data_IF_914332673309
#
_entry.id   IF_914332673309
#
_cell.length_a   1.000
_cell.length_b   1.000
_cell.length_c   1.000
_cell.angle_alpha   90.00
_cell.angle_beta   90.00
_cell.angle_gamma   90.00
#
_symmetry.space_group_name_H-M   'P 1'
#
loop_
_entity.id
_entity.type
_entity.pdbx_description
1 polymer ?
#
# COMPACT_ATOMS: atom_id res chain seq x y z
N UNK A 1 -9.01 -6.90 36.23
CA UNK A 1 -8.55 -7.31 34.84
C UNK A 1 -9.62 -7.84 33.85
N UNK A 2 -9.60 -7.46 32.84
CA UNK A 2 -10.87 -7.52 31.87
C UNK A 2 -10.06 -8.81 30.80
N UNK A 3 -10.01 -9.45 30.82
CA UNK A 3 -9.13 -10.22 29.26
C UNK A 3 -9.14 -9.77 28.38
N UNK A 4 -8.41 -9.21 27.71
CA UNK A 4 -8.59 -8.73 26.20
C UNK A 4 -8.84 -9.68 25.13
N UNK A 5 -9.93 -9.17 24.78
CA UNK A 5 -10.43 -9.83 23.56
C UNK A 5 -9.62 -10.15 22.09
N UNK A 6 -8.70 -11.01 22.04
CA UNK A 6 -7.84 -11.40 20.89
C UNK A 6 -8.29 -11.54 19.61
N UNK A 7 -9.93 -11.99 19.81
CA UNK A 7 -10.49 -12.65 18.73
C UNK A 7 -10.93 -11.56 17.49
N UNK A 8 -11.79 -10.13 18.29
CA UNK A 8 -12.04 -9.33 17.88
C UNK A 8 -11.44 -8.58 16.20
N UNK A 9 -10.39 -8.70 16.36
CA UNK A 9 -9.36 -7.93 15.43
C UNK A 9 -9.35 -9.51 13.69
N UNK A 10 -9.18 -10.12 14.12
CA UNK A 10 -8.88 -11.21 13.42
C UNK A 10 -10.36 -11.59 12.82
N UNK A 11 -11.60 -11.29 13.55
CA UNK A 11 -12.61 -11.85 13.14
C UNK A 11 -12.92 -10.59 12.06
N UNK A 12 -12.58 -9.30 12.24
CA UNK A 12 -12.73 -8.70 11.58
C UNK A 12 -12.16 -7.92 10.09
N UNK A 13 -11.04 -8.32 10.62
CA UNK A 13 -9.76 -8.52 8.94
C UNK A 13 -10.58 -9.48 8.03
N UNK A 14 -10.83 -10.62 8.86
CA UNK A 14 -11.57 -11.51 7.88
C UNK A 14 -12.98 -11.45 7.24
N UNK A 15 -13.82 -10.62 7.98
CA UNK A 15 -14.99 -10.15 7.47
C UNK A 15 -14.95 -8.96 6.32
N UNK A 16 -14.03 -8.03 6.55
CA UNK A 16 -13.30 -6.87 5.27
C UNK A 16 -12.96 -7.73 4.24
N UNK A 17 -12.14 -8.90 4.54
CA UNK A 17 -11.54 -9.50 3.29
C UNK A 17 -12.79 -10.52 2.72
N UNK A 18 -13.78 -10.88 3.34
CA UNK A 18 -14.94 -11.71 2.86
C UNK A 18 -15.44 -10.78 2.11
N UNK A 19 -16.15 -9.62 2.26
CA UNK A 19 -16.57 -8.80 1.79
C UNK A 19 -16.46 -7.95 0.25
N UNK A 20 -14.67 -7.93 0.60
CA UNK A 20 -13.93 -7.07 -0.33
C UNK A 20 -13.59 -8.70 -1.90
N UNK A 21 -13.49 -9.46 -1.13
CA UNK A 21 -13.22 -10.92 -1.98
C UNK A 21 -14.43 -11.37 -2.60
N UNK A 22 -16.08 -11.39 -2.10
CA UNK A 22 -16.51 -11.91 -2.71
C UNK A 22 -17.83 -10.71 -3.24
N UNK A 23 -17.92 -9.71 -3.08
CA UNK A 23 -18.97 -8.83 -3.02
C UNK A 23 -18.12 -8.04 -4.48
N UNK A 24 -17.08 -7.29 -3.67
CA UNK A 24 -16.74 -6.21 -4.99
C UNK A 24 -16.06 -7.01 -6.10
N UNK A 25 -15.41 -7.93 -6.18
CA UNK A 25 -14.93 -8.78 -7.32
C UNK A 25 -13.55 -8.60 -7.44
N UNK A 26 -12.52 -9.24 -7.70
CA UNK A 26 -11.02 -8.62 -8.01
C UNK A 26 -10.82 -8.45 -8.76
N UNK A 27 -9.74 -7.53 -9.37
CA UNK A 27 -9.06 -7.10 -9.69
C UNK A 27 -7.91 -6.80 -10.52
N UNK A 28 -6.93 -6.48 -11.51
CA UNK A 28 -5.59 -6.48 -12.00
C UNK A 28 -5.69 -5.22 -11.72
N UNK A 29 -4.36 -4.71 -11.18
CA UNK A 29 -3.81 -3.02 -11.10
C UNK A 29 -3.06 -2.64 -13.21
N UNK A 30 -3.42 -1.58 -12.92
CA UNK A 30 -2.72 -0.94 -14.04
C UNK A 30 -1.84 -0.65 -13.64
N UNK A 31 -0.79 0.00 -14.51
CA UNK A 31 0.19 0.84 -14.38
C UNK A 31 0.26 2.08 -13.57
N UNK A 32 1.12 2.14 -12.05
CA UNK A 32 0.78 2.86 -11.38
C UNK A 32 -0.37 2.86 -10.76
N UNK A 33 -1.07 1.81 -10.18
CA UNK A 33 -1.63 2.01 -9.06
C UNK A 33 -1.33 2.07 -7.67
N UNK A 34 -1.76 2.26 -7.09
CA UNK A 34 -1.80 2.57 -5.90
C UNK A 34 -2.60 1.53 -4.79
N UNK A 35 -1.50 0.88 -4.26
CA UNK A 35 -1.44 -0.79 -3.62
C UNK A 35 -1.60 -0.09 -2.36
N UNK A 36 -2.22 -1.06 -1.52
CA UNK A 36 -1.78 -1.10 0.39
C UNK A 36 -2.44 -2.71 0.29
N UNK A 37 -1.66 -2.59 1.91
CA UNK A 37 -2.08 -3.94 2.63
C UNK A 37 -2.40 -3.53 4.16
N UNK A 38 -2.74 -4.47 4.91
CA UNK A 38 -2.77 -4.67 6.30
C UNK A 38 -1.62 -4.95 6.70
N UNK A 39 -1.48 -4.16 7.41
CA UNK A 39 0.45 -4.83 8.51
C UNK A 39 -0.24 -5.59 10.12
N UNK A 40 -0.47 -4.92 10.84
CA UNK A 40 -1.10 -5.57 12.01
C UNK A 40 -1.81 -3.98 12.69
N UNK A 41 -3.49 -4.82 12.54
CA UNK A 41 -4.08 -3.74 13.65
C UNK A 41 -4.65 -2.49 12.38
N UNK A 42 -4.56 -1.59 12.86
CA UNK A 42 -4.83 -0.57 11.94
C UNK A 42 -4.07 0.23 10.99
N UNK A 43 -2.55 -0.47 11.31
CA UNK A 43 -1.93 0.18 10.14
C UNK A 43 -1.30 -0.41 8.85
N UNK A 44 -1.66 0.13 7.88
CA UNK A 44 -1.02 0.06 6.15
C UNK A 44 0.41 0.59 6.05
N UNK A 45 0.31 -0.84 5.11
CA UNK A 45 2.12 -0.58 4.16
C UNK A 45 1.41 -0.13 2.72
N UNK A 46 2.14 1.00 1.95
CA UNK A 46 1.64 0.95 0.45
C UNK A 46 2.95 0.68 -0.78
N UNK A 47 2.53 0.80 -1.29
CA UNK A 47 3.51 0.87 -2.65
C UNK A 47 2.82 1.09 -3.96
N UNK A 48 3.21 1.08 -4.87
CA UNK A 48 3.08 1.23 -6.31
C UNK A 48 3.46 0.68 -7.42
N UNK A 49 2.22 -0.44 -7.98
CA UNK A 49 2.19 -1.49 -9.46
C UNK A 49 3.06 -0.54 -10.28
N UNK A 50 3.93 -0.98 -10.84
CA UNK A 50 4.77 -0.82 -11.69
C UNK A 50 4.91 -1.93 -12.93
N UNK A 51 3.74 -2.78 -13.13
CA UNK A 51 4.18 -3.67 -14.58
C UNK A 51 4.53 -5.34 -13.41
N UNK A 52 4.43 -5.78 -14.38
CA UNK A 52 5.04 -7.79 -14.50
C UNK A 52 4.66 -8.22 -13.04
N UNK A 53 3.61 -8.15 -12.12
CA UNK A 53 3.67 -8.51 -10.76
C UNK A 53 4.72 -7.33 -9.87
N UNK A 54 4.97 -6.75 -10.25
CA UNK A 54 6.32 -5.77 -9.42
C UNK A 54 5.89 -5.08 -8.89
N UNK A 55 5.81 -4.75 -7.47
CA UNK A 55 5.48 -3.38 -6.35
C UNK A 55 7.20 -2.87 -6.42
N UNK A 56 6.99 -1.24 -6.16
CA UNK A 56 7.71 -0.38 -5.93
C UNK A 56 7.46 0.13 -4.29
N UNK A 57 8.15 -0.21 -3.59
CA UNK A 57 7.84 -0.02 -2.14
C UNK A 57 9.09 1.24 -1.55
N UNK A 58 8.78 1.79 0.34
CA UNK A 58 9.99 2.11 0.79
C UNK A 58 9.99 0.97 1.76
N UNK A 59 11.11 0.33 2.05
CA UNK A 59 10.91 -0.32 3.39
C UNK A 59 11.23 0.50 4.53
N UNK A 60 10.95 -0.26 5.82
CA UNK A 60 11.30 0.79 6.76
C UNK A 60 12.95 0.59 7.28
N UNK A 61 13.54 -0.13 6.43
CA UNK A 61 15.37 0.40 6.33
C UNK A 61 15.35 1.39 5.62
N UNK A 62 14.72 2.29 5.06
CA UNK A 62 15.29 3.00 4.27
C UNK A 62 15.12 2.60 2.81
N UNK A 63 15.44 1.41 2.29
CA UNK A 63 15.82 0.96 0.92
C UNK A 63 14.31 1.25 0.27
N UNK A 64 14.47 1.44 -1.07
CA UNK A 64 13.39 1.53 -2.21
C UNK A 64 13.61 -0.13 -2.89
N UNK A 65 12.59 -0.54 -2.75
CA UNK A 65 13.03 -2.16 -3.34
C UNK A 65 11.62 -1.99 -4.52
N UNK A 66 12.26 -3.22 -5.62
CA UNK A 66 10.97 -3.61 -6.41
C UNK A 66 10.90 -5.09 -5.71
N UNK A 67 9.46 -5.43 -5.50
CA UNK A 67 9.51 -6.65 -4.46
C UNK A 67 8.33 -6.86 -5.46
N UNK A 68 7.98 -8.60 -5.19
CA UNK A 68 6.51 -9.61 -6.02
C UNK A 68 5.51 -9.18 -4.88
N UNK A 69 4.77 -9.87 -5.35
CA UNK A 69 3.42 -9.54 -4.21
C UNK A 69 3.72 -10.29 -3.04
N UNK A 70 4.72 -11.50 -3.52
CA UNK A 70 4.58 -12.22 -1.73
C UNK A 70 5.45 -11.90 -0.47
N UNK A 71 6.58 -10.49 -1.20
CA UNK A 71 7.83 -9.96 -1.05
C UNK A 71 7.07 -8.80 -0.43
N UNK A 72 6.19 -8.18 -0.83
CA UNK A 72 5.69 -7.03 -0.35
C UNK A 72 4.46 -6.93 0.96
N UNK A 73 3.95 -8.28 1.18
CA UNK A 73 2.97 -9.02 2.09
C UNK A 73 3.96 -9.63 3.04
N UNK A 74 5.37 -9.62 3.15
CA UNK A 74 6.31 -10.96 4.00
C UNK A 74 6.30 -9.81 4.84
N UNK A 75 6.16 -10.65 6.47
CA UNK A 75 6.55 -10.23 7.76
C UNK A 75 4.72 -9.11 8.00
N UNK A 76 3.79 -9.37 7.35
CA UNK A 76 2.52 -8.66 7.70
C UNK A 76 1.53 -9.55 8.26
N UNK A 77 0.12 -9.48 8.86
CA UNK A 77 -0.77 -10.36 8.65
C UNK A 77 -1.21 -10.15 7.47
N UNK A 78 -1.62 -9.30 6.70
CA UNK A 78 -1.74 -9.18 4.94
C UNK A 78 -2.33 -10.80 4.54
N UNK A 79 -3.47 -11.11 4.14
CA UNK A 79 -3.95 -12.23 3.27
C UNK A 79 -4.38 -11.27 1.92
N UNK A 80 -4.42 -10.31 1.38
CA UNK A 80 -4.89 -9.43 0.60
C UNK A 80 -4.27 -8.10 -0.24
N UNK A 81 -3.68 -7.84 -1.25
CA UNK A 81 -3.30 -6.62 -1.33
C UNK A 81 -4.41 -6.01 -2.30
N UNK A 82 -4.81 -4.53 -2.06
CA UNK A 82 -5.82 -3.87 -2.26
C UNK A 82 -5.39 -2.74 -3.29
N UNK A 83 -6.14 -2.75 -4.17
CA UNK A 83 -5.66 -1.96 -5.50
C UNK A 83 -7.05 -0.65 -5.28
N UNK A 84 -6.29 0.39 -5.68
CA UNK A 84 -7.28 1.89 -5.91
C UNK A 84 -8.29 1.47 -7.28
N UNK A 85 -9.26 2.10 -7.07
CA UNK A 85 -10.27 1.12 -8.06
C UNK A 85 -11.24 2.83 -8.11
N UNK A 86 -11.80 2.93 -9.56
CA UNK A 86 -13.20 3.58 -9.60
C UNK A 86 -14.29 2.86 -10.23
N UNK A 87 -14.93 2.93 -9.60
CA UNK A 87 -16.06 1.82 -9.82
C UNK A 87 -15.85 0.56 -9.95
N UNK A 88 -15.38 -0.28 -10.80
CA UNK A 88 -14.81 -1.70 -10.74
C UNK A 88 -13.76 -1.83 -11.72
N UNK A 89 -13.15 -0.89 -11.97
CA UNK A 89 -11.95 -0.59 -12.61
C UNK A 89 -10.87 0.00 -11.75
N UNK A 90 -8.98 -0.63 -12.10
CA UNK A 90 -8.29 -0.47 -11.32
C UNK A 90 -7.91 0.76 -12.05
N UNK A 91 -7.09 1.87 -11.56
CA UNK A 91 -6.78 3.22 -11.52
C UNK A 91 -5.19 2.96 -11.49
N UNK A 92 -4.79 3.48 -12.74
CA UNK A 92 -2.93 3.92 -12.91
C UNK A 92 -2.83 5.36 -13.37
N UNK A 93 -1.59 5.24 -11.92
CA UNK A 93 -0.77 6.63 -12.46
C UNK A 93 0.62 6.43 -12.79
N UNK A 94 0.37 6.58 -14.45
CA UNK A 94 1.73 6.16 -15.16
C UNK A 94 3.25 6.91 -14.92
N UNK A 95 2.84 8.01 -14.52
CA UNK A 95 4.36 9.05 -14.06
C UNK A 95 4.76 8.67 -12.84
N UNK A 96 3.77 8.31 -12.16
CA UNK A 96 3.58 7.46 -10.78
C UNK A 96 4.65 6.44 -10.68
N UNK A 97 4.30 5.35 -11.49
CA UNK A 97 5.32 4.28 -11.71
C UNK A 97 6.26 4.31 -12.46
N UNK A 98 6.45 5.64 -13.13
CA UNK A 98 7.99 6.09 -13.55
C UNK A 98 8.82 6.51 -12.37
N UNK A 99 8.36 7.35 -11.52
CA UNK A 99 9.58 8.26 -10.61
C UNK A 99 9.30 6.81 -9.34
N UNK A 100 8.53 5.74 -8.99
CA UNK A 100 8.97 5.01 -8.09
C UNK A 100 9.53 3.70 -8.78
N UNK A 101 9.87 3.78 -10.09
CA UNK A 101 11.34 2.93 -10.89
C UNK A 101 12.85 3.48 -10.92
N UNK A 102 12.69 4.68 -10.71
CA UNK A 102 13.98 5.55 -10.82
C UNK A 102 13.99 5.67 -9.67
N UNK A 103 13.66 5.34 -7.96
CA UNK A 103 14.00 5.80 -7.02
C UNK A 103 14.71 4.02 -6.64
N UNK A 104 13.99 2.92 -7.47
CA UNK A 104 14.18 1.78 -6.85
C UNK A 104 16.04 1.27 -6.52
N UNK A 105 16.61 1.08 -5.20
CA UNK A 105 18.10 0.51 -4.89
C UNK A 105 18.13 1.82 -4.42
N UNK A 106 17.91 2.92 -4.02
CA UNK A 106 18.02 4.39 -3.46
C UNK A 106 17.65 3.74 -1.69
N UNK A 107 18.43 4.44 -0.87
CA UNK A 107 17.97 4.60 0.51
C UNK A 107 17.48 5.95 0.64
N UNK A 108 16.30 5.95 1.30
CA UNK A 108 16.08 7.23 1.68
C UNK A 108 16.02 7.23 2.89
N UNK A 109 15.66 8.25 3.92
CA UNK A 109 15.47 8.92 4.85
C UNK A 109 14.62 8.34 5.84
N UNK A 110 14.01 6.96 6.27
CA UNK A 110 13.41 6.47 6.70
C UNK A 110 13.81 6.73 8.64
N UNK A 111 12.66 7.02 9.75
CA UNK A 111 13.27 7.46 10.49
C UNK A 111 13.04 5.88 11.52
N UNK A 112 14.30 5.75 11.82
CA UNK A 112 14.21 4.88 13.21
C UNK A 112 13.56 4.94 13.98
N UNK A 113 12.54 3.69 14.53
CA UNK A 113 11.95 3.51 15.91
C UNK A 113 10.56 4.15 15.05
N UNK A 114 9.87 4.96 13.99
CA UNK A 114 9.11 5.03 13.94
C UNK A 114 8.46 6.30 14.21
N UNK A 115 9.77 7.24 14.87
CA UNK A 115 9.52 8.79 15.18
C UNK A 115 10.00 9.43 13.88
N UNK A 116 9.18 10.26 13.43
CA UNK A 116 9.02 11.02 12.54
C UNK A 116 10.33 12.31 13.28
N UNK A 117 11.56 12.75 12.39
CA UNK A 117 12.74 13.63 12.92
C UNK A 117 12.89 14.89 11.69
N UNK A 118 13.39 15.97 12.24
CA UNK A 118 13.76 16.58 10.77
C UNK A 118 14.70 16.23 10.22
N UNK A 119 15.09 15.18 10.24
CA UNK A 119 16.41 14.39 9.25
C UNK A 119 15.36 12.77 8.09
N UNK A 120 14.25 12.61 9.18
CA UNK A 120 13.77 11.53 8.69
C UNK A 120 11.94 11.50 8.27
N UNK A 121 11.91 11.96 7.06
CA UNK A 121 10.34 12.56 6.84
C UNK A 121 10.11 11.63 5.50
N UNK A 122 10.42 10.83 5.80
CA UNK A 122 9.37 9.27 4.60
C UNK A 122 9.23 8.15 5.42
N UNK A 123 7.67 7.94 4.90
CA UNK A 123 7.38 6.09 5.21
C UNK A 123 7.01 6.15 3.54
N UNK A 124 6.40 4.54 4.24
CA UNK A 124 6.06 4.35 2.91
C UNK A 124 4.66 5.00 2.30
N UNK A 125 3.67 5.60 2.91
CA UNK A 125 3.12 6.42 2.18
C UNK A 125 3.20 7.82 1.79
N UNK A 126 4.29 8.53 2.57
CA UNK A 126 4.67 9.58 2.20
C UNK A 126 5.54 9.64 0.72
N UNK A 127 5.91 8.01 0.77
CA UNK A 127 7.20 7.85 -0.90
C UNK A 127 5.94 7.77 -1.55
N UNK A 128 4.38 7.35 -1.48
CA UNK A 128 3.69 6.59 -2.80
C UNK A 128 3.19 8.09 -2.59
N UNK A 129 2.81 8.96 -1.90
CA UNK A 129 2.40 10.69 -2.27
C UNK A 129 3.13 11.47 -2.75
N UNK A 130 4.86 11.31 -3.01
CA UNK A 130 6.02 11.85 -3.55
C UNK A 130 5.82 11.39 -4.92
N UNK A 131 5.68 10.36 -5.39
CA UNK A 131 5.48 9.71 -6.41
C UNK A 131 4.38 9.97 -7.31
N UNK A 132 3.26 10.11 -6.32
CA UNK A 132 1.75 10.65 -7.40
C UNK A 132 1.90 11.76 -7.71
N UNK A 133 2.42 12.99 -6.66
CA UNK A 133 2.30 14.15 -7.18
C UNK A 133 3.50 15.00 -7.81
N UNK A 134 5.02 13.89 -7.55
CA UNK A 134 6.18 14.54 -8.01
C UNK A 134 6.78 15.74 -6.73
N UNK A 135 6.34 15.94 -5.88
CA UNK A 135 6.64 16.74 -4.36
C UNK A 135 6.91 15.65 -3.46
N UNK A 136 7.58 16.21 -2.44
CA UNK A 136 8.46 15.93 -1.19
C UNK A 136 7.33 16.63 -0.22
N UNK A 137 6.58 15.96 0.32
CA UNK A 137 5.36 16.43 1.61
C UNK A 137 5.85 15.45 2.79
N UNK A 138 6.80 16.07 3.62
CA UNK A 138 7.23 15.54 5.12
C UNK A 138 6.26 15.16 6.28
N UNK A 139 4.56 15.76 5.25
CA UNK A 139 3.41 15.46 6.42
C UNK A 139 2.91 14.20 6.32
N UNK A 140 2.91 13.52 4.71
CA UNK A 140 2.08 12.85 4.37
C UNK A 140 2.54 11.89 5.19
N UNK A 141 1.99 11.03 5.87
CA UNK A 141 2.13 9.78 6.85
C UNK A 141 1.03 8.67 6.48
N UNK A 142 -0.12 8.94 6.10
CA UNK A 142 -0.86 7.64 6.18
C UNK A 142 -1.42 7.56 5.30
N UNK A 143 -2.49 6.68 4.94
CA UNK A 143 -2.80 6.38 3.72
C UNK A 143 -4.16 6.90 3.43
N UNK A 144 -4.81 7.66 5.02
CA UNK A 144 -6.16 8.87 4.62
C UNK A 144 -5.03 10.28 3.89
N UNK A 145 -3.64 10.31 4.33
CA UNK A 145 -3.52 11.79 3.13
C UNK A 145 -3.28 11.49 1.58
N UNK A 146 -3.30 10.24 1.59
CA UNK A 146 -3.19 9.67 0.06
C UNK A 146 -4.85 9.87 -0.14
N UNK A 147 -5.55 9.18 0.39
CA UNK A 147 -7.16 9.14 0.25
C UNK A 147 -7.50 10.71 0.02
N UNK A 148 -7.22 11.17 1.21
CA UNK A 148 -7.59 12.92 0.81
C UNK A 148 -7.44 13.40 -0.39
N UNK A 149 -6.07 13.41 -0.62
CA UNK A 149 -6.12 14.06 -2.00
C UNK A 149 -6.36 13.62 -3.35
N UNK A 150 -6.63 12.33 -3.50
CA UNK A 150 -6.44 11.76 -4.22
C UNK A 150 -8.17 10.78 -4.91
N UNK A 151 -8.58 10.91 -3.47
CA UNK A 151 -10.22 9.79 -3.70
C UNK A 151 -11.60 10.91 -3.88
N UNK A 152 -12.25 10.41 -4.39
CA UNK A 152 -13.45 10.87 -5.50
C UNK A 152 -12.84 11.80 -6.84
N UNK A 153 -11.47 11.93 -7.13
CA UNK A 153 -11.47 12.63 -8.32
C UNK A 153 -10.76 11.58 -8.96
N UNK A 154 -10.05 10.67 -8.47
CA UNK A 154 -9.27 9.66 -9.22
C UNK A 154 -9.71 8.59 -9.29
N UNK A 155 -10.11 7.54 -7.61
CA UNK A 155 -10.32 6.28 -7.32
C UNK A 155 -11.18 6.70 -6.03
N UNK A 156 -12.22 5.72 -6.07
CA UNK A 156 -13.45 5.75 -5.26
C UNK A 156 -13.75 4.70 -4.06
N UNK A 157 -12.88 3.39 -4.10
CA UNK A 157 -13.39 2.21 -3.58
C UNK A 157 -11.59 1.34 -3.82
N UNK A 158 -11.42 0.55 -3.00
CA UNK A 158 -10.03 -0.46 -2.59
C UNK A 158 -10.83 -1.63 -3.28
N UNK A 159 -10.14 -2.37 -4.22
CA UNK A 159 -10.55 -3.86 -4.44
C UNK A 159 -9.37 -5.01 -4.46
N UNK A 160 -9.88 -6.16 -4.08
CA UNK A 160 -8.57 -7.34 -3.69
C UNK A 160 -7.91 -7.49 -5.19
N UNK A 161 -6.51 -7.46 -5.31
CA UNK A 161 -5.76 -7.81 -6.30
C UNK A 161 -6.10 -9.25 -6.67
N UNK A 162 -6.38 -9.30 -8.08
CA UNK A 162 -6.74 -11.38 -8.48
C UNK A 162 -5.57 -11.30 -8.38
N UNK A 163 -4.84 -12.08 -8.07
CA UNK A 163 -3.52 -13.34 -7.54
C UNK A 163 -4.14 -14.40 -7.25
N UNK A 164 -3.32 -15.47 -7.39
CA UNK A 164 -3.29 -16.80 -7.39
C UNK A 164 -2.73 -16.88 -5.76
N UNK A 165 -2.86 -18.12 -5.15
CA UNK A 165 -2.68 -17.83 -3.77
C UNK A 165 -0.97 -18.33 -3.81
N UNK A 166 -0.68 -19.00 -4.88
CA UNK A 166 0.88 -18.89 -5.16
C UNK A 166 2.11 -17.83 -5.12
N UNK A 167 0.93 -16.63 -6.06
CA UNK A 167 1.75 -15.57 -6.26
C UNK A 167 1.70 -14.66 -5.13
N UNK A 168 1.24 -14.98 -4.15
CA UNK A 168 1.04 -14.17 -2.79
C UNK A 168 1.46 -15.19 -1.45
N UNK A 169 2.16 -15.84 -1.69
CA UNK A 169 2.31 -17.38 -0.44
C UNK A 169 3.09 -17.88 -0.80
#
# INVERSE_FOLDING_TARGET
>A
MLPLIFGLPAAFNLAESFIDNVLRGKVTPKLGSILYCRLIGPTTHTGIYVGNQEIVELLGSGKVKLSSPKEFISGTQAMSIYVSCKGSEAVGFAKAAQRAKELVGKTLNYPTMGIPTEKHERNCHCFVYECLTGTHDSQKWTLLDIETKFRGEYFDNWRVWDLKSEELF
#
